data_IF_499429956919
#
_entry.id   IF_499429956919
#
_cell.length_a   1.000
_cell.length_b   1.000
_cell.length_c   1.000
_cell.angle_alpha   90.00
_cell.angle_beta   90.00
_cell.angle_gamma   90.00
#
_symmetry.space_group_name_H-M   'P 1'
#
loop_
_entity.id
_entity.type
_entity.pdbx_description
1 polymer ?
#
# COMPACT_ATOMS: atom_id res chain seq x y z
N UNK A 1 8.42 -9.73 11.18
CA UNK A 1 7.52 -9.24 10.27
C UNK A 1 7.20 -7.37 10.54
N UNK A 2 7.46 -6.76 11.93
CA UNK A 2 7.18 -5.29 11.62
C UNK A 2 8.70 -4.34 11.27
N UNK A 3 9.70 -5.91 10.74
CA UNK A 3 10.79 -4.81 10.13
C UNK A 3 10.60 -4.78 8.62
N UNK A 4 9.45 -5.87 8.31
CA UNK A 4 9.77 -6.13 6.79
C UNK A 4 9.07 -5.29 6.11
N UNK A 5 9.79 -4.48 4.92
CA UNK A 5 9.36 -3.17 3.80
C UNK A 5 8.09 -3.26 3.57
N UNK A 6 7.43 -4.38 3.07
CA UNK A 6 6.21 -4.83 2.33
C UNK A 6 4.89 -4.79 3.66
N UNK A 7 5.12 -5.13 4.04
CA UNK A 7 4.56 -5.56 5.63
C UNK A 7 3.88 -3.62 5.87
N UNK A 8 5.44 -3.08 6.20
CA UNK A 8 4.94 -1.55 6.80
C UNK A 8 4.52 -0.98 5.69
N UNK A 9 4.78 -0.67 4.42
CA UNK A 9 3.51 -0.16 3.68
C UNK A 9 2.76 -0.80 3.30
N UNK A 10 2.77 -1.97 3.61
CA UNK A 10 0.52 -2.28 3.50
C UNK A 10 0.05 -2.07 4.53
N UNK A 11 0.28 -1.97 5.91
CA UNK A 11 -0.39 -1.82 7.27
C UNK A 11 -0.30 0.29 6.82
N UNK A 12 0.42 1.11 6.49
CA UNK A 12 0.54 2.43 6.09
C UNK A 12 -0.93 2.59 5.18
N UNK A 13 -0.99 2.10 4.41
CA UNK A 13 -1.96 2.16 3.29
C UNK A 13 -3.22 1.58 4.16
N UNK A 14 -3.34 0.45 4.68
CA UNK A 14 -4.72 0.43 5.62
C UNK A 14 -4.89 1.32 6.82
N UNK A 15 -3.79 1.65 7.24
CA UNK A 15 -4.44 3.01 8.04
C UNK A 15 -4.89 4.17 7.07
N UNK A 16 -4.55 4.32 6.06
CA UNK A 16 -4.59 5.66 5.57
C UNK A 16 -6.09 4.93 5.03
N UNK A 17 -6.83 4.24 4.33
CA UNK A 17 -7.38 3.41 3.71
C UNK A 17 -9.31 3.74 4.84
N UNK A 18 -8.37 3.14 5.79
CA UNK A 18 -9.32 3.65 7.66
C UNK A 18 -9.52 5.09 7.57
N UNK A 19 -8.60 5.99 7.82
CA UNK A 19 -9.06 7.06 7.95
C UNK A 19 -9.57 7.99 6.49
N UNK A 20 -9.60 7.95 5.74
CA UNK A 20 -10.56 8.09 4.64
C UNK A 20 -12.11 7.41 5.06
N UNK A 21 -12.10 6.35 5.85
CA UNK A 21 -13.44 5.67 6.11
C UNK A 21 -13.82 4.43 5.14
N UNK A 22 -12.56 4.02 4.65
CA UNK A 22 -12.68 2.95 3.68
C UNK A 22 -12.44 1.79 4.51
N UNK A 23 -12.23 0.54 3.84
CA UNK A 23 -12.25 -0.66 4.73
C UNK A 23 -10.49 -0.82 4.99
N UNK A 24 -9.97 -1.49 6.01
CA UNK A 24 -8.57 -1.02 6.07
C UNK A 24 -8.15 -2.67 5.71
N UNK A 25 -7.59 -2.19 4.57
CA UNK A 25 -6.76 -3.13 4.14
C UNK A 25 -6.02 -2.59 2.75
N UNK A 26 -4.79 -2.71 3.17
CA UNK A 26 -3.84 -2.37 2.61
C UNK A 26 -2.68 -3.69 1.73
N UNK A 27 -2.62 -3.06 0.95
CA UNK A 27 -1.23 -4.30 0.06
C UNK A 27 -0.10 -3.30 -0.55
N UNK A 28 1.06 -4.00 -0.44
CA UNK A 28 2.38 -3.56 -1.12
C UNK A 28 3.25 -4.95 -2.10
N UNK A 29 3.38 -4.65 -3.42
CA UNK A 29 4.28 -5.68 -4.22
C UNK A 29 5.70 -5.12 -3.94
N UNK A 30 6.26 -6.21 -3.40
CA UNK A 30 7.93 -6.12 -3.58
C UNK A 30 8.61 -7.44 -4.40
N UNK A 31 9.62 -6.49 -5.23
CA UNK A 31 10.48 -7.46 -5.96
C UNK A 31 11.05 -8.30 -5.24
N UNK A 32 11.90 -9.25 -6.10
CA UNK A 32 12.42 -10.37 -5.35
C UNK A 32 13.72 -9.67 -4.85
N UNK A 33 15.00 -9.18 -5.50
CA UNK A 33 15.44 -7.87 -5.68
C UNK A 33 14.83 -6.54 -3.80
N UNK A 34 14.06 -7.14 -3.15
CA UNK A 34 13.17 -6.08 -1.82
C UNK A 34 13.18 -4.95 -2.43
N UNK A 35 12.68 -4.36 -3.53
CA UNK A 35 12.20 -2.85 -3.79
C UNK A 35 10.82 -3.22 -4.10
N UNK A 36 10.42 -2.07 -3.77
CA UNK A 36 8.53 -1.59 -3.38
C UNK A 36 8.08 -1.36 -5.12
N UNK A 37 7.67 -2.23 -6.03
CA UNK A 37 6.99 -1.84 -7.09
C UNK A 37 5.50 -1.17 -7.09
N UNK A 38 4.87 -1.43 -5.51
CA UNK A 38 3.87 -0.75 -6.04
C UNK A 38 3.06 -0.97 -4.59
N UNK A 39 2.35 -0.40 -3.71
CA UNK A 39 1.59 -0.34 -2.80
C UNK A 39 -0.05 0.44 -2.86
N UNK A 40 -0.63 0.21 -2.65
CA UNK A 40 -2.14 0.55 -2.52
C UNK A 40 -3.22 0.14 -1.47
N UNK A 41 -4.39 0.60 -1.06
CA UNK A 41 -5.49 0.33 -0.48
C UNK A 41 -6.98 -0.02 -1.08
N UNK A 42 -7.62 -0.17 -0.04
CA UNK A 42 -9.37 -0.57 -0.63
C UNK A 42 -10.13 0.81 -0.94
N UNK A 43 -10.56 1.65 -2.01
CA UNK A 43 -10.94 2.55 -2.31
C UNK A 43 -12.70 2.15 -2.48
N UNK A 44 -13.53 1.22 -1.94
CA UNK A 44 -14.76 0.84 -2.46
C UNK A 44 -15.67 1.87 -1.73
N UNK A 45 -15.26 2.02 -0.46
CA UNK A 45 -16.31 3.43 0.01
C UNK A 45 -15.88 4.68 -0.57
N UNK A 46 -14.65 5.14 -0.64
CA UNK A 46 -14.73 6.69 -0.82
C UNK A 46 -14.42 7.01 -2.64
N UNK A 47 -14.42 6.01 -3.28
CA UNK A 47 -15.30 5.89 -4.96
C UNK A 47 -16.53 5.86 -5.04
N UNK A 48 -17.08 5.04 -4.15
CA UNK A 48 -18.49 4.37 -4.26
C UNK A 48 -18.88 3.51 -5.43
N UNK A 49 -17.22 2.81 -5.81
CA UNK A 49 -17.10 1.87 -6.40
C UNK A 49 -17.06 0.29 -6.10
N UNK A 50 -18.19 -0.42 -6.44
CA UNK A 50 -18.19 -1.97 -5.65
C UNK A 50 -16.54 -2.43 -6.48
N UNK A 51 -16.16 -2.36 -7.31
CA UNK A 51 -15.39 -2.75 -8.30
C UNK A 51 -13.41 -2.43 -7.46
N UNK A 52 -13.40 -0.85 -6.99
CA UNK A 52 -11.88 -0.45 -6.39
C UNK A 52 -11.57 -1.34 -5.54
N UNK A 53 -10.82 -2.39 -5.69
CA UNK A 53 -10.19 -2.79 -3.83
C UNK A 53 -8.93 -2.34 -4.10
N UNK A 54 -8.19 -2.30 -4.73
CA UNK A 54 -6.94 -1.36 -4.59
C UNK A 54 -6.23 -0.34 -5.57
N UNK A 55 -6.28 0.67 -5.43
CA UNK A 55 -6.09 1.77 -6.51
C UNK A 55 -4.34 2.02 -6.09
N UNK A 56 -3.55 1.60 -7.25
CA UNK A 56 -2.45 1.73 -7.57
C UNK A 56 -1.76 2.95 -7.05
N UNK A 57 -0.99 3.20 -6.11
CA UNK A 57 -0.30 4.40 -5.87
C UNK A 57 1.26 4.18 -6.61
N UNK A 58 1.46 4.32 -7.59
CA UNK A 58 2.81 4.29 -7.95
C UNK A 58 4.37 4.95 -6.98
N UNK A 59 4.71 4.00 -6.15
CA UNK A 59 5.79 4.29 -5.71
C UNK A 59 6.91 4.40 -6.42
N UNK A 60 7.31 5.30 -6.77
CA UNK A 60 8.56 6.16 -7.26
C UNK A 60 9.31 6.88 -6.00
N UNK A 61 9.76 5.85 -5.19
CA UNK A 61 10.74 6.50 -4.51
C UNK A 61 11.34 4.42 -4.13
N UNK A 62 12.61 4.80 -4.92
CA UNK A 62 13.19 3.70 -4.38
C UNK A 62 13.93 4.56 -3.27
N UNK A 63 13.81 4.12 -1.79
CA UNK A 63 14.70 4.47 -0.95
C UNK A 63 16.31 4.34 -1.44
N UNK A 64 17.45 5.59 -1.36
CA UNK A 64 18.79 5.40 -1.58
C UNK A 64 18.74 4.05 -0.55
N UNK A 65 19.91 3.81 -0.86
CA UNK A 65 20.80 2.17 0.06
C UNK A 65 20.86 3.47 1.18
N UNK A 66 20.80 2.73 2.40
CA UNK A 66 21.30 2.82 3.53
C UNK A 66 22.76 2.42 3.94
N UNK A 67 23.56 3.63 3.42
CA UNK A 67 24.77 3.43 4.08
C UNK A 67 25.00 3.32 5.76
#
# INVERSE_FOLDING_TARGET
MESDIGFQAALEEARKGASEGGVPIGACLVSADGKILGRGHNLRMQKGSPTIHVGAQHSHKALHDAE
#
